data_IF_798873845801
#
_entry.id   IF_798873845801
#
_cell.length_a   1.000
_cell.length_b   1.000
_cell.length_c   1.000
_cell.angle_alpha   90.00
_cell.angle_beta   90.00
_cell.angle_gamma   90.00
#
_symmetry.space_group_name_H-M   'P 1'
#
loop_
_entity.id
_entity.type
_entity.pdbx_description
1 polymer ?
#
# COMPACT_ATOMS: atom_id res chain seq x y z
N UNK A 1 33.86 6.36 18.27
CA UNK A 1 32.90 5.91 19.39
C UNK A 1 31.45 6.47 19.07
N UNK A 2 31.06 5.22 18.52
CA UNK A 2 29.91 5.39 17.94
C UNK A 2 28.59 5.42 18.96
N UNK A 3 27.37 6.22 19.31
CA UNK A 3 26.51 6.33 20.33
C UNK A 3 25.67 5.15 20.31
N UNK A 4 25.96 4.42 20.98
CA UNK A 4 25.08 3.01 21.47
C UNK A 4 23.38 3.77 21.91
N UNK A 5 23.53 4.94 21.89
CA UNK A 5 22.52 5.32 22.75
C UNK A 5 21.42 5.76 21.26
N UNK A 6 21.87 6.01 20.37
CA UNK A 6 20.55 6.17 19.45
C UNK A 6 19.85 4.61 19.12
N UNK A 7 20.54 3.95 18.84
CA UNK A 7 19.58 2.40 18.86
C UNK A 7 18.67 2.18 19.60
N UNK A 8 18.69 2.62 20.29
CA UNK A 8 17.34 2.57 21.66
C UNK A 8 16.22 3.22 20.99
N UNK A 9 16.44 4.20 21.02
CA UNK A 9 15.77 5.01 20.55
C UNK A 9 14.61 5.31 19.22
N UNK A 10 14.99 3.98 18.12
CA UNK A 10 14.72 3.59 17.03
C UNK A 10 13.00 3.14 17.00
N UNK A 11 13.00 2.70 18.71
CA UNK A 11 11.61 1.49 18.85
C UNK A 11 10.67 2.48 19.21
N UNK A 12 10.41 3.89 19.06
CA UNK A 12 9.42 4.60 19.43
C UNK A 12 7.69 4.56 18.17
N UNK A 13 8.49 4.65 16.97
CA UNK A 13 7.29 4.69 15.89
C UNK A 13 6.76 2.87 15.66
N UNK A 14 5.97 2.81 16.66
CA UNK A 14 4.99 1.56 16.03
C UNK A 14 4.50 1.84 14.64
N UNK A 15 4.21 0.05 14.37
CA UNK A 15 3.59 -0.05 12.99
C UNK A 15 1.78 0.47 13.43
N UNK A 16 1.36 1.04 12.13
CA UNK A 16 -0.29 1.44 12.78
C UNK A 16 -0.90 0.43 12.15
N UNK A 17 -2.35 0.44 12.66
CA UNK A 17 -3.24 -1.15 11.97
C UNK A 17 -3.79 -0.77 10.69
N UNK A 18 -3.41 -1.85 9.89
CA UNK A 18 -3.50 -2.16 8.52
C UNK A 18 -2.03 -1.53 8.13
N UNK A 19 -1.22 -0.76 8.08
CA UNK A 19 -0.29 -0.22 7.68
C UNK A 19 0.97 -0.89 7.16
N UNK A 20 1.20 -0.89 5.93
CA UNK A 20 1.83 -1.60 4.99
C UNK A 20 3.55 -1.22 5.79
N UNK A 21 4.17 -2.36 5.65
CA UNK A 21 5.52 -2.38 5.90
C UNK A 21 6.62 -1.79 5.33
N UNK A 22 6.42 -0.94 4.28
CA UNK A 22 7.11 -0.31 3.12
C UNK A 22 6.95 0.85 3.77
N UNK A 23 5.32 1.48 4.52
CA UNK A 23 4.83 2.89 4.87
C UNK A 23 5.45 2.53 6.29
N UNK A 24 5.86 1.44 7.38
CA UNK A 24 6.14 1.45 8.82
C UNK A 24 8.35 2.10 8.56
N UNK A 25 8.29 0.73 7.39
CA UNK A 25 9.68 1.69 7.13
C UNK A 25 10.17 3.04 6.85
N UNK A 26 9.50 3.38 5.92
CA UNK A 26 9.76 4.64 5.52
C UNK A 26 9.30 5.80 6.47
N UNK A 27 8.28 5.42 7.52
CA UNK A 27 8.27 6.60 8.61
C UNK A 27 9.50 6.60 10.01
N UNK A 28 10.16 5.06 10.28
CA UNK A 28 11.39 4.90 10.40
C UNK A 28 12.44 6.05 9.94
N UNK A 29 12.94 5.89 8.23
CA UNK A 29 13.68 6.50 7.92
C UNK A 29 13.00 7.93 8.09
N UNK A 30 11.98 8.37 7.78
CA UNK A 30 12.07 9.82 7.82
C UNK A 30 12.13 10.15 9.48
N UNK A 31 11.57 9.35 10.52
CA UNK A 31 11.62 9.68 11.89
C UNK A 31 13.01 10.01 12.76
N UNK A 32 14.23 8.97 11.94
CA UNK A 32 15.46 9.15 12.52
C UNK A 32 16.31 9.71 11.29
N UNK A 33 15.61 10.41 10.36
CA UNK A 33 16.45 11.11 9.37
C UNK A 33 17.47 10.41 8.98
N UNK A 34 16.91 8.78 9.01
CA UNK A 34 17.96 7.97 8.24
C UNK A 34 17.66 7.26 6.82
N UNK A 35 18.63 6.57 6.15
CA UNK A 35 18.16 6.30 4.86
C UNK A 35 17.90 4.43 5.22
N UNK A 36 16.99 4.35 4.06
CA UNK A 36 16.43 2.81 3.69
C UNK A 36 17.47 1.98 3.91
N UNK A 37 18.73 2.01 3.17
CA UNK A 37 19.58 1.06 3.49
C UNK A 37 20.44 1.03 5.18
N UNK A 38 20.41 1.77 5.42
CA UNK A 38 20.81 2.19 7.08
C UNK A 38 19.71 1.32 7.69
N UNK A 39 18.88 1.76 7.83
CA UNK A 39 17.30 0.64 8.69
C UNK A 39 17.06 -0.63 7.96
N UNK A 40 17.52 -0.79 7.09
CA UNK A 40 17.35 -2.29 6.74
C UNK A 40 18.56 -3.25 6.98
N UNK A 41 19.65 -2.54 7.37
CA UNK A 41 21.15 -3.03 7.87
C UNK A 41 20.44 -3.23 9.36
N UNK A 42 20.18 -2.17 9.97
CA UNK A 42 19.88 -2.31 11.39
C UNK A 42 19.20 -3.50 11.67
N UNK A 43 17.65 -3.55 10.95
CA UNK A 43 16.67 -4.34 11.20
C UNK A 43 17.35 -6.16 10.91
N UNK A 44 18.20 -5.81 9.69
CA UNK A 44 18.72 -7.05 9.44
C UNK A 44 17.82 -8.06 8.46
N UNK A 45 16.90 -7.05 7.72
CA UNK A 45 16.12 -7.32 6.18
C UNK A 45 16.45 -6.57 4.98
N UNK A 46 16.37 -7.02 4.21
CA UNK A 46 16.60 -6.46 3.09
C UNK A 46 15.58 -5.72 2.05
N UNK A 47 15.45 -4.42 2.23
CA UNK A 47 14.32 -3.59 1.63
C UNK A 47 13.76 -4.12 0.33
N UNK A 48 14.66 -4.78 -0.34
CA UNK A 48 14.34 -5.10 -1.83
C UNK A 48 13.62 -6.39 -1.74
N UNK A 49 13.62 -7.02 -0.49
CA UNK A 49 12.66 -8.00 0.15
C UNK A 49 11.46 -7.74 0.32
N UNK A 50 11.02 -6.66 0.24
CA UNK A 50 9.98 -6.03 1.42
C UNK A 50 8.50 -6.59 1.22
N UNK A 51 7.80 -6.27 2.03
CA UNK A 51 6.31 -7.44 2.40
C UNK A 51 5.30 -7.59 1.65
N UNK A 52 4.93 -6.63 0.75
CA UNK A 52 4.41 -6.22 -0.21
C UNK A 52 5.15 -7.11 -1.55
N UNK A 53 6.10 -7.55 -1.44
CA UNK A 53 6.78 -8.30 -3.15
C UNK A 53 7.10 -9.72 -2.75
N UNK A 54 7.84 -9.69 -1.51
CA UNK A 54 8.52 -10.90 -0.81
C UNK A 54 8.55 -11.31 0.65
N UNK A 55 8.19 -10.71 1.59
CA UNK A 55 8.38 -10.83 3.00
C UNK A 55 8.17 -12.31 3.15
N UNK A 56 8.74 -13.28 3.59
CA UNK A 56 9.24 -14.17 3.90
C UNK A 56 8.69 -14.12 5.66
N UNK A 57 8.77 -15.58 6.09
CA UNK A 57 8.08 -15.21 7.93
C UNK A 57 9.48 -14.96 8.71
N UNK A 58 10.68 -15.32 7.69
CA UNK A 58 11.97 -14.68 7.99
C UNK A 58 12.41 -13.50 8.48
N UNK A 59 12.13 -12.72 7.42
CA UNK A 59 12.02 -11.57 7.80
C UNK A 59 11.59 -10.62 8.64
N UNK A 60 9.85 -10.63 8.69
CA UNK A 60 9.10 -10.63 9.34
C UNK A 60 9.69 -11.21 11.00
N UNK A 61 10.30 -12.08 11.29
CA UNK A 61 10.62 -12.39 12.37
C UNK A 61 12.22 -12.08 13.09
N UNK A 62 12.98 -11.98 11.66
CA UNK A 62 13.99 -10.69 12.19
C UNK A 62 13.39 -9.29 12.71
N UNK A 63 12.64 -8.68 12.00
CA UNK A 63 11.68 -7.35 12.79
C UNK A 63 11.35 -7.71 14.20
N UNK A 64 10.79 -8.12 14.35
CA UNK A 64 9.99 -8.82 15.78
C UNK A 64 11.33 -9.08 16.76
N UNK A 65 12.51 -9.43 16.46
CA UNK A 65 13.51 -10.30 17.16
C UNK A 65 14.18 -8.95 17.60
N UNK A 66 14.18 -7.84 16.65
CA UNK A 66 15.32 -6.57 16.78
C UNK A 66 14.60 -5.45 17.57
N UNK A 67 12.88 -5.37 16.95
CA UNK A 67 12.17 -4.05 17.62
C UNK A 67 11.45 -4.95 18.98
N UNK A 68 11.75 -6.12 19.30
CA UNK A 68 10.64 -6.90 20.29
C UNK A 68 9.00 -6.65 20.94
N UNK A 69 8.63 -5.86 19.40
CA UNK A 69 7.32 -5.78 18.93
C UNK A 69 6.84 -7.08 19.17
N UNK A 70 5.29 -6.73 19.47
CA UNK A 70 4.72 -8.15 19.44
C UNK A 70 4.28 -8.64 17.99
N UNK A 71 4.13 -10.36 17.83
CA UNK A 71 4.10 -11.13 16.77
C UNK A 71 2.90 -10.44 15.65
N UNK A 72 2.41 -10.00 16.41
CA UNK A 72 0.98 -9.81 15.59
C UNK A 72 0.27 -8.55 14.57
N UNK A 73 1.88 -7.71 14.85
CA UNK A 73 1.94 -6.16 14.61
C UNK A 73 1.94 -6.23 13.20
N UNK A 74 2.34 -7.04 12.34
CA UNK A 74 2.35 -7.22 11.07
C UNK A 74 1.76 -8.66 9.97
N UNK A 75 0.40 -8.92 10.97
CA UNK A 75 -0.04 -10.19 10.87
C UNK A 75 -1.10 -10.39 9.46
N UNK A 76 -1.54 -8.96 9.40
CA UNK A 76 -2.27 -8.88 8.47
C UNK A 76 -1.43 -8.56 6.76
N UNK A 77 -0.28 -8.60 6.61
CA UNK A 77 1.00 -8.40 6.15
C UNK A 77 1.04 -9.88 5.62
N UNK A 78 1.42 -10.61 6.87
CA UNK A 78 1.96 -11.99 6.49
C UNK A 78 0.84 -12.56 6.07
N UNK A 79 -0.35 -12.56 6.51
CA UNK A 79 -1.35 -13.24 6.03
C UNK A 79 -2.00 -13.05 4.57
N UNK A 80 -1.67 -11.58 4.05
CA UNK A 80 -1.79 -11.43 2.32
C UNK A 80 -0.92 -12.11 1.95
N UNK A 81 0.39 -11.51 2.68
CA UNK A 81 1.59 -12.19 1.53
C UNK A 81 1.11 -13.59 1.39
N UNK A 82 1.54 -14.70 2.61
CA UNK A 82 0.81 -15.83 2.16
C UNK A 82 -0.52 -16.73 1.38
N UNK A 83 -1.49 -15.77 1.48
CA UNK A 83 -2.90 -15.68 0.21
C UNK A 83 -2.45 -15.52 -0.52
N UNK A 84 -1.76 -14.76 -1.29
CA UNK A 84 -1.60 -14.66 -3.14
C UNK A 84 -0.75 -15.48 -3.19
N UNK A 85 0.44 -16.58 -2.61
CA UNK A 85 1.06 -17.05 -2.99
C UNK A 85 -0.07 -18.55 -3.00
N UNK A 86 -0.85 -18.83 -2.45
CA UNK A 86 -1.72 -19.63 -2.74
C UNK A 86 -2.93 -19.51 -4.01
N UNK A 87 -2.76 -17.88 -4.58
CA UNK A 87 -3.62 -17.80 -5.06
C UNK A 87 -3.23 -18.55 -6.54
N UNK A 88 -1.83 -18.59 -6.71
CA UNK A 88 -1.12 -19.39 -7.90
C UNK A 88 -1.07 -18.21 -8.60
N UNK A 89 -1.51 -17.00 -8.49
CA UNK A 89 -1.51 -15.85 -9.75
C UNK A 89 -0.46 -14.72 -8.99
N UNK A 90 0.79 -14.40 -10.04
CA UNK A 90 2.25 -13.83 -10.14
C UNK A 90 1.41 -12.57 -8.86
N UNK A 91 2.81 -12.17 -7.79
CA UNK A 91 2.37 -11.06 -6.91
C UNK A 91 2.62 -9.72 -8.02
N UNK A 92 3.27 -10.13 -9.08
CA UNK A 92 3.46 -8.87 -10.04
C UNK A 92 1.70 -8.20 -10.72
N UNK A 93 1.14 -9.55 -11.25
CA UNK A 93 0.41 -8.99 -11.70
C UNK A 93 -0.99 -8.40 -10.57
N UNK A 94 -0.68 -8.25 -9.31
CA UNK A 94 -2.02 -8.17 -8.66
C UNK A 94 -0.84 -6.55 -8.15
N UNK A 95 0.51 -6.12 -8.49
CA UNK A 95 0.84 -5.02 -8.00
C UNK A 95 0.68 -3.69 -9.19
N UNK A 96 0.67 -2.08 -8.59
CA UNK A 96 0.27 -1.26 -9.01
C UNK A 96 1.35 -1.08 -10.36
N UNK A 97 2.89 -0.92 -9.88
CA UNK A 97 4.16 -1.03 -10.28
C UNK A 97 5.15 -1.15 -9.32
N UNK A 98 6.29 -2.23 -9.54
CA UNK A 98 7.56 -2.21 -9.61
C UNK A 98 8.41 -2.02 -9.99
N UNK A 99 9.78 -0.95 -9.49
CA UNK A 99 10.65 -0.49 -9.84
C UNK A 99 11.82 -0.33 -8.96
N UNK A 100 13.21 -1.36 -8.96
CA UNK A 100 14.07 -1.29 -8.30
C UNK A 100 13.80 -1.30 -6.41
N UNK A 101 13.29 -2.29 -6.30
CA UNK A 101 12.86 -2.38 -5.12
C UNK A 101 12.12 -1.29 -4.21
N UNK A 102 11.50 -0.53 -5.03
CA UNK A 102 10.22 0.37 -4.77
C UNK A 102 8.96 -0.47 -5.14
N UNK A 103 7.94 0.11 -4.37
CA UNK A 103 6.75 -0.50 -4.27
C UNK A 103 5.71 1.03 -4.79
N UNK A 104 5.02 1.03 -5.97
CA UNK A 104 4.02 1.90 -6.29
C UNK A 104 2.90 2.07 -5.35
N UNK A 105 2.36 3.21 -4.59
CA UNK A 105 1.29 3.12 -3.82
C UNK A 105 0.33 4.13 -4.19
N UNK A 106 -1.33 3.40 -3.82
CA UNK A 106 -2.32 4.28 -3.74
C UNK A 106 -2.14 5.11 -2.68
N UNK A 107 -3.33 6.24 -2.27
CA UNK A 107 -3.81 6.76 -0.71
C UNK A 107 -4.78 7.57 -1.12
N UNK A 108 -5.28 7.28 -0.01
CA UNK A 108 -6.82 8.44 0.15
C UNK A 108 -6.57 9.70 0.90
N UNK A 109 -6.39 10.95 0.44
CA UNK A 109 -6.30 12.34 0.76
C UNK A 109 -6.98 11.97 1.83
N UNK A 110 -8.19 11.91 2.51
CA UNK A 110 -9.05 11.63 3.56
C UNK A 110 -8.64 10.93 4.55
N UNK A 111 -7.54 9.64 4.37
CA UNK A 111 -7.06 9.17 5.76
C UNK A 111 -5.61 9.69 5.93
N UNK A 112 -4.53 10.28 4.57
CA UNK A 112 -3.80 11.16 4.77
C UNK A 112 -4.31 12.96 5.39
N UNK A 113 -5.23 13.35 5.80
CA UNK A 113 -5.61 14.29 6.15
C UNK A 113 -5.99 14.11 7.75
N UNK A 114 -6.61 13.01 8.26
CA UNK A 114 -7.34 13.11 9.03
C UNK A 114 -6.84 11.92 10.01
N UNK A 115 -5.97 10.86 9.63
CA UNK A 115 -4.99 9.91 10.40
C UNK A 115 -4.16 10.58 11.25
N UNK A 116 -4.10 10.16 12.29
CA UNK A 116 -3.25 11.06 13.54
C UNK A 116 -1.73 10.85 13.01
N UNK A 117 -1.53 9.61 12.52
CA UNK A 117 -0.19 9.16 12.15
C UNK A 117 0.00 8.97 10.75
N UNK A 118 -0.05 9.48 9.68
CA UNK A 118 -0.68 9.66 8.01
C UNK A 118 0.47 8.48 8.05
N UNK A 119 -0.16 7.03 7.01
CA UNK A 119 0.53 5.92 7.04
C UNK A 119 -0.51 5.23 5.51
N UNK A 120 0.52 4.76 4.92
CA UNK A 120 -0.06 4.07 3.77
C UNK A 120 -0.68 2.16 4.08
N UNK A 121 -1.72 2.10 3.53
CA UNK A 121 -2.19 0.91 3.75
C UNK A 121 -1.56 -0.45 3.00
N UNK A 122 -1.82 -1.84 3.66
CA UNK A 122 -1.02 -3.14 3.11
C UNK A 122 -2.08 -2.97 1.54
N UNK A 123 -3.03 -2.66 1.79
CA UNK A 123 -4.08 -3.05 0.63
C UNK A 123 -3.68 -2.13 -0.69
N UNK A 124 -3.12 -0.76 -0.42
CA UNK A 124 -3.42 0.12 -1.12
C UNK A 124 -1.81 -0.08 -2.55
N UNK A 125 -1.23 -1.44 -2.47
CA UNK A 125 -0.41 -1.43 -3.32
C UNK A 125 -0.89 -2.11 -4.70
N UNK A 126 -2.18 -2.86 -4.24
CA UNK A 126 -2.89 -4.07 -5.05
C UNK A 126 -3.24 -3.24 -6.31
N UNK A 127 -3.19 -3.57 -7.45
CA UNK A 127 -4.04 -3.07 -8.60
C UNK A 127 -5.42 -3.23 -9.13
N UNK A 128 -6.18 -3.95 -7.79
CA UNK A 128 -7.21 -4.13 -7.78
C UNK A 128 -8.06 -3.18 -6.91
N UNK A 129 -7.24 -2.78 -6.01
CA UNK A 129 -7.70 -1.88 -5.02
C UNK A 129 -7.78 -0.32 -5.41
N UNK A 130 -8.93 0.31 -5.52
CA UNK A 130 -8.86 1.97 -5.84
C UNK A 130 -9.40 2.49 -5.21
N UNK A 131 -10.32 2.00 -4.26
CA UNK A 131 -11.36 2.98 -3.04
C UNK A 131 -11.36 2.20 -1.73
N UNK A 132 -11.01 3.50 -1.02
CA UNK A 132 -11.10 3.25 0.34
C UNK A 132 -11.94 2.88 1.35
N UNK A 133 -11.99 2.25 1.98
CA UNK A 133 -13.46 1.77 2.88
C UNK A 133 -13.84 2.42 3.72
N UNK A 134 -12.90 3.27 4.41
CA UNK A 134 -13.44 4.09 5.24
C UNK A 134 -13.97 5.48 5.15
N UNK A 135 -13.50 5.67 3.98
CA UNK A 135 -13.96 7.25 3.31
C UNK A 135 -14.84 7.17 2.02
N UNK A 136 -14.64 5.90 1.52
CA UNK A 136 -16.20 5.48 0.33
C UNK A 136 -15.53 6.48 -0.88
N UNK A 137 -14.10 6.68 -1.45
CA UNK A 137 -13.75 7.54 -2.04
C UNK A 137 -12.82 6.42 -3.32
N UNK A 138 -12.74 7.16 -4.46
CA UNK A 138 -11.23 6.72 -5.14
C UNK A 138 -9.87 6.99 -4.35
N UNK A 139 -8.90 6.20 -4.32
CA UNK A 139 -7.51 6.13 -3.73
C UNK A 139 -7.01 6.77 -5.22
N UNK A 140 -5.90 8.30 -5.05
CA UNK A 140 -5.46 8.83 -5.94
C UNK A 140 -3.90 8.15 -5.66
N UNK A 141 -3.30 7.79 -6.70
CA UNK A 141 -1.77 7.46 -7.39
C UNK A 141 -0.45 8.30 -7.33
N UNK A 142 -0.85 9.50 -7.50
CA UNK A 142 -0.29 10.79 -7.67
C UNK A 142 -0.25 12.12 -6.77
N UNK A 143 1.31 12.94 -6.66
CA UNK A 143 1.03 13.81 -6.29
C UNK A 143 -0.41 14.90 -7.07
N UNK A 144 -1.38 15.92 -6.30
CA UNK A 144 -2.07 16.81 -7.34
C UNK A 144 -0.81 17.95 -7.92
N UNK A 145 -0.48 18.00 -7.03
CA UNK A 145 0.39 19.33 -7.14
C UNK A 145 1.66 18.65 -8.81
N UNK A 146 2.74 18.19 -8.34
CA UNK A 146 3.65 17.76 -9.39
C UNK A 146 3.16 16.48 -10.15
N UNK A 147 2.04 15.83 -9.72
CA UNK A 147 1.81 14.85 -11.19
C UNK A 147 2.66 13.20 -10.98
N UNK A 148 4.16 13.69 -9.69
CA UNK A 148 4.96 12.28 -9.39
C UNK A 148 3.87 11.41 -8.60
N UNK A 149 4.37 10.06 -9.38
CA UNK A 149 3.63 8.92 -8.43
C UNK A 149 4.68 8.50 -6.92
N UNK A 150 3.58 7.75 -5.98
CA UNK A 150 3.98 7.84 -4.79
C UNK A 150 4.66 6.34 -4.94
N UNK A 151 6.15 6.35 -4.53
CA UNK A 151 6.96 5.06 -4.46
C UNK A 151 7.35 5.00 -3.17
N UNK A 152 7.47 3.70 -2.50
CA UNK A 152 8.01 3.38 -1.01
C UNK A 152 9.20 2.49 -1.06
N UNK A 153 10.04 2.74 -0.41
CA UNK A 153 10.20 3.57 0.60
C UNK A 153 10.55 4.78 -0.27
N UNK A 154 10.07 5.86 0.92
CA UNK A 154 10.95 7.46 -0.21
C UNK A 154 12.28 7.57 -0.56
N UNK A 155 12.65 7.62 -1.21
CA UNK A 155 14.51 8.17 -1.59
C UNK A 155 15.04 8.99 -1.13
N UNK A 156 15.32 8.80 -0.03
CA UNK A 156 15.85 10.31 0.50
C UNK A 156 17.40 10.15 0.67
N UNK A 157 17.85 9.93 -0.26
CA UNK A 157 19.36 10.26 -0.99
C UNK A 157 19.52 11.31 -1.46
N UNK A 158 20.95 11.74 -1.13
CA UNK A 158 21.26 13.21 -1.30
C UNK A 158 20.03 14.58 -0.79
N UNK A 159 19.51 14.87 0.35
CA UNK A 159 19.60 15.98 1.16
C UNK A 159 20.84 17.32 0.80
N UNK A 160 21.00 17.82 -0.77
CA UNK A 160 21.48 19.13 -0.44
C UNK A 160 20.61 20.13 -0.61
N UNK A 161 21.66 21.23 -0.12
CA UNK A 161 21.03 22.74 0.64
C UNK A 161 19.76 23.07 -0.06
N UNK A 162 19.29 22.44 -1.21
CA UNK A 162 18.02 22.43 -1.97
C UNK A 162 16.84 21.90 -1.50
N UNK A 163 16.99 20.39 -1.34
CA UNK A 163 16.27 19.52 -0.98
C UNK A 163 15.10 19.75 -0.19
N UNK A 164 13.82 19.41 -0.80
CA UNK A 164 12.52 19.29 -0.42
C UNK A 164 12.75 18.63 1.44
N UNK A 165 12.57 19.48 2.62
CA UNK A 165 12.12 17.93 3.68
C UNK A 165 11.17 17.53 4.07
N UNK A 166 11.08 16.29 3.83
CA UNK A 166 9.95 15.88 4.37
C UNK A 166 10.00 15.14 5.44
N UNK A 167 9.30 15.45 6.21
CA UNK A 167 9.09 15.29 7.55
C UNK A 167 7.57 13.64 7.99
N UNK A 168 6.71 13.75 7.26
CA UNK A 168 5.68 12.54 6.97
C UNK A 168 5.46 12.15 5.92
N UNK A 169 4.83 11.00 5.62
CA UNK A 169 4.27 10.10 4.49
C UNK A 169 2.74 11.01 4.13
N UNK A 170 2.39 12.17 4.63
CA UNK A 170 1.39 12.59 3.91
C UNK A 170 2.24 14.12 2.90
N UNK A 171 3.57 14.09 2.84
CA UNK A 171 3.95 15.32 1.99
C UNK A 171 4.70 14.01 0.67
N UNK A 172 4.38 14.68 -0.29
CA UNK A 172 4.80 14.09 -2.02
C UNK A 172 6.64 14.22 -1.66
N UNK A 173 7.28 13.10 -2.22
CA UNK A 173 8.54 13.07 -2.06
C UNK A 173 9.35 13.40 -2.86
N UNK A 174 8.20 14.29 -3.50
CA UNK A 174 9.77 14.87 -5.26
C UNK A 174 8.86 16.16 -4.58
N UNK A 175 8.29 16.84 -3.85
CA UNK A 175 7.63 18.04 -4.12
C UNK A 175 7.52 18.98 -2.54
N UNK A 176 7.75 17.91 -1.42
CA UNK A 176 6.79 18.13 -0.03
C UNK A 176 5.77 18.61 0.25
N UNK A 177 4.58 18.92 -0.93
CA UNK A 177 3.51 19.43 -0.90
C UNK A 177 2.74 18.42 -0.08
N UNK A 178 1.99 18.57 0.29
CA UNK A 178 0.86 17.56 0.79
C UNK A 178 -0.19 16.87 0.18
N UNK A 179 -0.46 15.83 0.35
CA UNK A 179 -0.93 14.81 -0.91
C UNK A 179 -2.34 14.83 -0.74
N UNK A 180 -2.70 15.12 0.72
CA UNK A 180 -4.37 15.44 1.14
C UNK A 180 -4.97 16.65 0.74
N UNK A 181 -4.06 18.39 -0.22
CA UNK A 181 -4.36 18.35 -0.95
C UNK A 181 -5.43 18.45 -2.32
N UNK A 182 -6.22 17.19 -2.09
CA UNK A 182 -7.17 16.85 -3.80
C UNK A 182 -8.19 16.65 -2.63
N UNK A 183 -9.48 16.68 -3.62
CA UNK A 183 -10.76 16.08 -3.21
C UNK A 183 -10.86 14.96 -3.96
N UNK A 184 -10.82 13.73 -3.37
CA UNK A 184 -11.10 12.41 -3.92
C UNK A 184 -12.37 12.12 -4.53
N UNK A 185 -12.95 11.48 -5.74
CA UNK A 185 -14.06 11.58 -6.25
C UNK A 185 -14.75 10.41 -5.40
N UNK A 186 -15.95 10.58 -4.95
CA UNK A 186 -16.59 9.78 -3.94
C UNK A 186 -17.26 8.75 -4.61
N UNK A 187 -17.07 7.65 -4.27
CA UNK A 187 -17.65 6.44 -5.01
C UNK A 187 -19.15 6.62 -5.27
N UNK A 188 -19.90 7.27 -4.65
CA UNK A 188 -21.36 7.68 -4.40
C UNK A 188 -21.56 8.44 -6.07
N UNK A 189 -20.62 9.26 -6.17
CA UNK A 189 -20.45 9.92 -7.32
C UNK A 189 -20.33 8.98 -8.79
N UNK A 190 -19.48 8.22 -8.52
CA UNK A 190 -19.56 6.94 -9.78
C UNK A 190 -20.91 6.73 -10.44
N UNK A 191 -21.83 6.44 -9.71
CA UNK A 191 -23.06 6.29 -10.37
C UNK A 191 -23.25 6.99 -11.16
N UNK A 192 -23.16 8.11 -11.39
CA UNK A 192 -23.72 9.89 -12.60
C UNK A 192 -23.05 9.50 -13.46
N UNK A 193 -21.63 8.84 -13.85
CA UNK A 193 -21.05 8.50 -15.35
C UNK A 193 -21.77 7.58 -15.91
N UNK A 194 -21.26 7.61 -17.32
CA UNK A 194 -21.56 6.87 -18.83
C UNK A 194 -20.56 5.27 -17.71
N UNK A 195 -21.29 4.61 -18.11
CA UNK A 195 -20.75 3.06 -17.42
C UNK A 195 -20.28 3.11 -15.82
N UNK A 196 -21.32 3.92 -15.33
CA UNK A 196 -20.93 3.95 -13.19
C UNK A 196 -20.95 2.71 -12.99
N UNK A 197 -22.43 1.90 -13.15
CA UNK A 197 -22.74 0.58 -12.82
C UNK A 197 -21.24 -0.41 -12.81
N UNK A 198 -20.92 -0.84 -14.50
CA UNK A 198 -19.74 -1.31 -14.48
C UNK A 198 -18.79 -0.59 -13.80
N UNK A 199 -18.62 0.37 -13.65
CA UNK A 199 -17.19 0.48 -12.78
C UNK A 199 -17.27 0.35 -11.33
N UNK A 200 -18.63 0.40 -10.78
CA UNK A 200 -18.88 0.27 -9.12
C UNK A 200 -18.89 -1.58 -8.67
N UNK A 201 -19.32 -2.35 -9.67
CA UNK A 201 -18.98 -3.90 -9.84
C UNK A 201 -17.77 -3.85 -10.01
N UNK A 202 -17.02 -3.69 -10.98
CA UNK A 202 -15.26 -3.81 -11.64
C UNK A 202 -14.39 -3.31 -9.27
N UNK A 203 -15.04 -2.19 -8.78
CA UNK A 203 -14.30 -2.35 -7.70
C UNK A 203 -14.81 -2.72 -6.43
N UNK A 204 -16.24 -3.45 -6.61
CA UNK A 204 -16.83 -4.95 -5.62
C UNK A 204 -15.97 -6.04 -6.18
N UNK A 205 -15.52 -6.23 -7.43
CA UNK A 205 -15.11 -7.10 -7.39
C UNK A 205 -13.30 -7.26 -6.65
N UNK A 206 -12.75 -5.91 -7.02
CA UNK A 206 -11.33 -5.59 -6.57
C UNK A 206 -11.22 -5.99 -5.02
N UNK A 207 -12.62 -5.64 -3.94
CA UNK A 207 -12.72 -5.82 -2.44
C UNK A 207 -13.12 -7.05 -2.42
N UNK A 208 -13.79 -7.92 -3.25
CA UNK A 208 -14.35 -9.52 -3.35
C UNK A 208 -12.59 -10.34 -2.96
N UNK A 209 -11.57 -9.95 -4.18
CA UNK A 209 -10.60 -10.50 -3.93
C UNK A 209 -9.45 -9.78 -2.81
N UNK A 210 -9.33 -8.76 -2.44
CA UNK A 210 -8.95 -8.06 -1.05
C UNK A 210 -9.26 -8.69 0.10
N UNK A 211 -11.13 -9.03 0.36
CA UNK A 211 -11.53 -10.02 0.94
C UNK A 211 -11.14 -11.41 0.96
N UNK A 212 -10.88 -12.07 0.26
CA UNK A 212 -10.09 -13.74 -0.09
C UNK A 212 -8.74 -13.44 0.39
N UNK A 213 -8.19 -12.51 -0.20
CA UNK A 213 -6.61 -12.96 0.61
C UNK A 213 -6.45 -12.65 2.16
N UNK A 214 -7.90 -11.55 2.75
CA UNK A 214 -7.85 -11.24 4.52
C UNK A 214 -8.21 -12.41 5.10
N UNK A 215 -9.20 -13.18 4.43
CA UNK A 215 -10.06 -14.31 5.12
C UNK A 215 -9.74 -15.77 4.61
N UNK A 216 -8.65 -16.25 3.61
CA UNK A 216 -8.14 -17.28 3.52
C UNK A 216 -9.38 -17.66 2.47
N UNK A 217 -10.39 -17.46 2.16
CA UNK A 217 -11.21 -17.41 1.03
C UNK A 217 -11.56 -16.94 0.69
N UNK A 218 -12.30 -16.94 -1.00
CA UNK A 218 -13.59 -16.32 -1.65
C UNK A 218 -14.87 -16.95 -1.28
N UNK A 219 -15.91 -15.68 -1.06
CA UNK A 219 -17.33 -16.26 -1.38
C UNK A 219 -18.36 -15.63 -2.44
N UNK A 220 -19.15 -15.81 -3.57
CA UNK A 220 -19.61 -15.67 -4.32
C UNK A 220 -21.29 -15.20 -3.61
N UNK A 221 -21.26 -13.93 -4.16
CA UNK A 221 -22.28 -13.38 -3.46
C UNK A 221 -23.82 -13.71 -3.97
N UNK A 222 -24.19 -14.98 -4.62
CA UNK A 222 -25.31 -14.64 -4.95
C UNK A 222 -25.54 -15.89 -4.62
N UNK A 223 -24.80 -17.28 -4.54
CA UNK A 223 -24.90 -18.39 -4.02
C UNK A 223 -24.44 -18.57 -2.33
N UNK A 224 -23.73 -17.62 -1.92
CA UNK A 224 -22.46 -17.64 -0.82
C UNK A 224 -21.84 -18.43 -0.75
N UNK A 225 -21.49 -19.20 -1.98
CA UNK A 225 -20.43 -20.34 -1.60
C UNK A 225 -19.19 -19.84 -1.43
N UNK A 226 -18.50 -20.46 -0.81
CA UNK A 226 -16.83 -20.75 -0.27
C UNK A 226 -16.38 -21.30 -1.62
N UNK A 227 -15.28 -20.40 -1.72
CA UNK A 227 -14.20 -20.70 -2.43
C UNK A 227 -12.81 -20.91 -2.04
N UNK A 228 -12.35 -21.77 -2.45
CA UNK A 228 -10.68 -21.34 -2.00
C UNK A 228 -10.03 -20.57 -3.10
N UNK A 229 -8.38 -19.92 -2.46
CA UNK A 229 -7.77 -19.12 -2.94
C UNK A 229 -7.63 -19.64 -4.27
N UNK A 230 -7.09 -20.70 -4.62
CA UNK A 230 -6.47 -21.45 -6.15
C UNK A 230 -8.15 -21.29 -6.82
N UNK A 231 -9.08 -21.43 -6.65
CA UNK A 231 -10.51 -20.97 -7.51
C UNK A 231 -10.82 -19.35 -7.84
N UNK A 232 -10.35 -18.88 -6.55
CA UNK A 232 -10.02 -17.51 -6.81
C UNK A 232 -9.47 -16.96 -8.12
N UNK A 233 -8.06 -17.85 -7.86
CA UNK A 233 -6.98 -17.01 -8.66
C UNK A 233 -7.11 -17.68 -10.01
N UNK A 234 -8.00 -18.59 -9.76
CA UNK A 234 -8.13 -19.28 -11.82
C UNK A 234 -9.36 -18.22 -12.04
N UNK A 235 -10.26 -17.55 -11.50
CA UNK A 235 -11.21 -16.41 -12.24
C UNK A 235 -10.72 -15.29 -12.17
N UNK A 236 -9.55 -14.88 -11.73
CA UNK A 236 -8.59 -13.40 -12.10
C UNK A 236 -7.61 -14.11 -13.13
N UNK A 237 -7.31 -15.77 -13.32
CA UNK A 237 -6.09 -15.53 -14.84
C UNK A 237 -7.07 -15.85 -15.48
N UNK A 238 -9.08 -15.47 -15.60
CA UNK A 238 -9.73 -15.94 -16.97
C UNK A 238 -9.93 -14.24 -17.03
N UNK A 239 -9.35 -13.46 -16.62
CA UNK A 239 -10.07 -11.93 -16.42
C UNK A 239 -11.04 -11.80 -15.79
N UNK A 240 -11.35 -12.99 -15.04
CA UNK A 240 -13.29 -12.72 -14.49
C UNK A 240 -13.16 -12.03 -13.03
N UNK A 241 -12.34 -11.12 -12.66
CA UNK A 241 -11.85 -10.38 -11.38
C UNK A 241 -10.43 -10.29 -11.22
N UNK A 242 -10.14 -8.41 -11.21
CA UNK A 242 -11.19 -7.21 -11.51
C UNK A 242 -9.56 -6.62 -12.17
N UNK A 243 -9.98 -6.43 -13.41
CA UNK A 243 -9.60 -4.96 -14.29
C UNK A 243 -8.06 -4.36 -13.61
N UNK A 244 -7.20 -5.27 -13.95
CA UNK A 244 -5.81 -4.21 -14.64
C UNK A 244 -6.14 -3.31 -15.01
N UNK A 245 -5.26 -2.38 -14.75
CA UNK A 245 -5.28 -0.68 -15.30
C UNK A 245 -6.03 -0.40 -16.65
N UNK A 246 -6.44 -1.46 -17.61
CA UNK A 246 -6.77 -1.42 -18.86
C UNK A 246 -8.48 -1.10 -18.92
N UNK A 247 -9.05 -1.41 -17.95
CA UNK A 247 -10.61 -1.22 -17.63
C UNK A 247 -11.32 -0.13 -16.92
N UNK A 248 -10.66 0.98 -15.85
CA UNK A 248 -10.90 1.87 -15.78
C UNK A 248 -9.95 2.91 -16.23
N UNK A 249 -10.97 3.75 -17.10
CA UNK A 249 -9.59 4.57 -17.65
C UNK A 249 -10.62 6.12 -16.67
N UNK A 250 -9.06 6.45 -15.89
CA UNK A 250 -8.98 7.33 -15.00
C UNK A 250 -9.17 8.55 -15.52
N UNK A 251 -9.40 9.17 -16.95
CA UNK A 251 -9.03 10.24 -17.23
C UNK A 251 -10.32 11.24 -17.46
N UNK A 252 -11.59 10.02 -16.97
CA UNK A 252 -13.24 9.91 -17.24
C UNK A 252 -13.49 11.12 -16.12
N UNK A 253 -12.80 10.81 -15.13
CA UNK A 253 -12.82 11.14 -13.58
C UNK A 253 -12.01 12.89 -13.38
N UNK A 254 -10.67 12.24 -14.56
CA UNK A 254 -10.02 13.83 -14.27
C UNK A 254 -10.09 14.67 -15.24
N UNK A 255 -11.08 14.99 -16.01
CA UNK A 255 -11.15 15.79 -16.75
C UNK A 255 -12.58 16.91 -16.39
N UNK A 256 -12.63 16.30 -14.82
CA UNK A 256 -14.27 17.34 -14.06
C UNK A 256 -13.22 18.00 -13.30
N UNK A 257 -12.13 17.78 -13.17
CA UNK A 257 -11.58 18.66 -11.82
C UNK A 257 -11.30 19.59 -11.80
#
# INVERSE_FOLDING_TARGET
MTNSNSHHELLRLLPQPKEAVLSWLTRLCIGYAETPAGVSEYLGVGIGDCVETKVTDCSVDRILHVTKYNKDIFQLSRLVSKNVDQMGVSRNFFMVAEMESHLRFRFCPKCMQYDSIPNFKVDWCFDFVRFCFNHKCLLESSCPHCKADVYLPYRLQNRSKKSVEIVCLSQCQKCGLLLYKTNPVQCKELAKYPKGSEQLEHLRNGMAVMASLVHGYGKTRETGRRMSLDEVGAYIKKGLCPNTYSNLNPSIYREKR
#
